data_IF_514011086287
#
_entry.id   IF_514011086287
#
_cell.length_a   1.000
_cell.length_b   1.000
_cell.length_c   1.000
_cell.angle_alpha   90.00
_cell.angle_beta   90.00
_cell.angle_gamma   90.00
#
_symmetry.space_group_name_H-M   'P 1'
#
loop_
_entity.id
_entity.type
_entity.pdbx_description
1 polymer ?
#
# COMPACT_ATOMS: atom_id res chain seq x y z
N UNK A 1 -30.30 -24.64 -9.20
CA UNK A 1 -30.49 -23.91 -8.30
C UNK A 1 -29.55 -23.49 -8.09
N UNK A 2 -28.81 -21.91 -8.84
CA UNK A 2 -27.76 -21.18 -9.30
C UNK A 2 -26.70 -20.78 -7.68
N UNK A 3 -25.61 -20.74 -8.26
CA UNK A 3 -24.71 -20.31 -6.83
C UNK A 3 -25.31 -19.03 -6.90
N UNK A 4 -25.47 -17.87 -5.95
CA UNK A 4 -25.61 -16.68 -5.33
C UNK A 4 -23.95 -16.51 -5.63
N UNK A 5 -23.14 -15.85 -6.50
CA UNK A 5 -21.91 -15.53 -6.51
C UNK A 5 -21.91 -14.00 -4.88
N UNK A 6 -21.89 -14.53 -3.90
CA UNK A 6 -21.39 -14.07 -3.38
C UNK A 6 -20.38 -13.06 -2.96
N UNK A 7 -20.70 -11.50 -3.11
CA UNK A 7 -20.04 -10.37 -3.56
C UNK A 7 -19.09 -10.38 -2.11
N UNK A 8 -18.06 -10.14 -2.01
CA UNK A 8 -17.12 -9.90 -0.91
C UNK A 8 -16.98 -8.63 -0.63
N UNK A 9 -17.64 -8.17 0.28
CA UNK A 9 -17.59 -6.64 0.81
C UNK A 9 -16.51 -6.28 1.54
N UNK A 10 -15.49 -6.70 1.60
CA UNK A 10 -13.92 -6.97 2.28
C UNK A 10 -13.40 -6.31 0.65
N UNK A 11 -13.76 -6.99 -0.59
CA UNK A 11 -12.97 -6.52 -1.78
C UNK A 11 -13.71 -5.23 -2.50
N UNK A 12 -14.81 -5.42 -2.01
CA UNK A 12 -15.58 -3.87 -2.48
C UNK A 12 -15.44 -2.47 -1.91
N UNK A 13 -15.03 -2.75 -0.19
CA UNK A 13 -13.92 -1.97 0.43
C UNK A 13 -13.09 -1.98 -0.01
N UNK A 14 -12.24 -2.51 -0.40
CA UNK A 14 -11.45 -2.53 -0.91
C UNK A 14 -10.74 -1.33 -2.18
N UNK A 15 -11.12 -1.71 -3.27
CA UNK A 15 -11.86 -1.35 -4.56
C UNK A 15 -11.92 -0.07 -4.23
N UNK A 16 -13.12 0.45 -3.31
CA UNK A 16 -13.02 1.59 -3.37
C UNK A 16 -12.16 2.38 -2.27
N UNK A 17 -11.82 2.30 -1.39
CA UNK A 17 -10.39 2.86 -0.94
C UNK A 17 -9.59 3.16 -1.54
N UNK A 18 -8.72 2.38 -2.83
CA UNK A 18 -8.24 2.74 -3.52
C UNK A 18 -8.48 3.91 -4.72
N UNK A 19 -9.79 3.41 -4.87
CA UNK A 19 -10.10 4.72 -6.10
C UNK A 19 -9.96 6.28 -5.07
N UNK A 20 -10.41 5.77 -3.83
CA UNK A 20 -10.37 7.34 -3.32
C UNK A 20 -9.57 7.81 -3.09
N UNK A 21 -7.98 6.87 -2.77
CA UNK A 21 -6.77 6.85 -2.45
C UNK A 21 -6.20 7.69 -3.81
N UNK A 22 -6.29 6.74 -5.38
CA UNK A 22 -5.94 7.35 -6.35
C UNK A 22 -6.12 8.81 -6.72
N UNK A 23 -7.89 9.00 -6.64
CA UNK A 23 -8.32 10.20 -6.86
C UNK A 23 -7.57 11.70 -6.32
N UNK A 24 -7.64 11.06 -4.56
CA UNK A 24 -7.38 12.63 -3.85
C UNK A 24 -5.44 12.87 -3.47
N UNK A 25 -5.21 11.09 -2.96
CA UNK A 25 -3.78 11.47 -2.73
C UNK A 25 -2.68 11.21 -3.88
N UNK A 26 -2.76 10.83 -4.79
CA UNK A 26 -2.21 10.20 -6.32
C UNK A 26 -1.49 9.49 -5.58
N UNK A 27 -1.67 8.37 -5.18
CA UNK A 27 -1.12 6.78 -4.39
C UNK A 27 -1.99 5.62 -4.70
N UNK A 28 -0.93 4.47 -5.14
CA UNK A 28 -1.40 3.47 -5.60
C UNK A 28 -1.70 2.40 -4.46
N UNK A 29 -1.02 2.57 -3.61
CA UNK A 29 -0.98 1.91 -2.48
C UNK A 29 -1.76 2.47 -1.46
N UNK A 30 -2.23 1.28 -0.48
CA UNK A 30 -2.78 0.95 0.51
C UNK A 30 -2.30 0.67 1.94
N UNK A 31 -1.15 0.88 1.64
CA UNK A 31 0.00 1.03 2.91
C UNK A 31 0.51 2.35 3.56
N UNK A 32 0.57 2.32 4.71
CA UNK A 32 1.05 3.23 5.66
C UNK A 32 1.83 4.45 4.49
N UNK A 33 1.96 5.52 5.07
CA UNK A 33 3.42 6.14 4.71
C UNK A 33 4.43 6.12 5.58
N UNK A 34 5.66 6.22 5.41
CA UNK A 34 7.03 6.48 6.18
C UNK A 34 7.42 8.04 6.08
N UNK A 35 7.56 8.99 6.75
CA UNK A 35 7.93 9.95 7.34
C UNK A 35 8.95 9.88 8.01
N UNK A 36 10.38 10.72 7.38
CA UNK A 36 11.83 10.44 7.88
C UNK A 36 11.84 11.70 8.85
N UNK A 37 12.24 11.62 10.09
CA UNK A 37 12.60 12.62 11.08
C UNK A 37 12.92 14.13 10.73
N UNK A 38 11.50 15.03 11.01
CA UNK A 38 11.42 16.41 10.61
C UNK A 38 10.47 16.32 9.64
N UNK A 39 10.18 15.54 8.80
CA UNK A 39 9.22 15.80 7.94
C UNK A 39 7.80 15.72 8.57
N UNK A 40 6.49 16.88 8.14
CA UNK A 40 5.06 16.73 8.90
C UNK A 40 4.22 15.61 7.97
N UNK A 41 3.52 14.60 8.05
CA UNK A 41 2.64 14.24 7.57
C UNK A 41 1.94 14.86 6.95
N UNK A 42 1.30 14.88 5.80
CA UNK A 42 0.54 15.96 4.61
C UNK A 42 -0.13 15.21 3.74
N UNK A 43 -1.37 15.39 3.09
CA UNK A 43 -1.93 14.79 1.83
C UNK A 43 -0.98 14.49 0.57
N UNK A 44 0.02 15.64 0.17
CA UNK A 44 0.60 16.53 -0.79
C UNK A 44 1.97 15.45 -0.31
N UNK A 45 2.36 14.82 0.61
CA UNK A 45 3.61 13.98 0.49
C UNK A 45 3.23 12.38 1.03
N UNK A 46 2.08 12.34 1.01
CA UNK A 46 1.38 11.05 1.46
C UNK A 46 2.16 9.65 0.54
N UNK A 47 2.22 10.08 -1.09
CA UNK A 47 2.13 9.29 -1.73
C UNK A 47 4.09 9.17 -2.11
N UNK A 48 4.85 10.03 -1.85
CA UNK A 48 6.19 10.21 -1.22
C UNK A 48 6.48 9.15 -0.13
N UNK A 49 5.65 9.14 0.94
CA UNK A 49 5.97 9.09 2.73
C UNK A 49 5.40 7.60 2.08
N UNK A 50 4.53 6.78 1.38
CA UNK A 50 5.30 5.55 0.78
C UNK A 50 5.92 4.90 0.07
N UNK A 51 6.33 5.07 -0.97
CA UNK A 51 7.47 5.05 -1.96
C UNK A 51 8.58 5.44 -0.77
N UNK A 52 9.04 6.08 0.12
CA UNK A 52 9.88 5.42 1.47
C UNK A 52 9.81 4.86 2.14
N UNK A 53 8.66 4.35 2.55
CA UNK A 53 8.09 3.49 3.62
C UNK A 53 8.25 1.81 3.05
N UNK A 54 8.34 1.66 1.26
CA UNK A 54 8.89 0.62 0.90
C UNK A 54 10.59 0.61 0.37
N UNK A 55 10.75 1.83 0.52
CA UNK A 55 12.38 1.54 0.57
C UNK A 55 13.14 1.35 1.73
N UNK A 56 12.72 1.67 2.84
CA UNK A 56 13.57 1.76 4.11
C UNK A 56 13.25 -0.22 4.27
N UNK A 57 12.17 -0.72 4.04
CA UNK A 57 11.87 -2.01 3.98
C UNK A 57 13.59 -2.82 3.04
N UNK A 58 13.56 -2.40 1.63
CA UNK A 58 14.26 -3.21 0.76
C UNK A 58 15.28 -2.39 1.45
N UNK A 59 15.86 -1.55 2.23
CA UNK A 59 17.28 -0.75 2.66
C UNK A 59 17.64 -1.41 4.01
N UNK A 60 16.53 -2.62 4.54
CA UNK A 60 16.73 -3.46 5.82
C UNK A 60 17.22 -4.78 5.47
N UNK A 61 16.87 -5.41 4.18
CA UNK A 61 16.96 -6.50 3.42
C UNK A 61 18.72 -6.60 3.51
N UNK A 62 19.41 -7.60 4.06
CA UNK A 62 20.31 -8.08 4.37
C UNK A 62 21.25 -8.60 2.59
N UNK A 63 22.18 -7.74 2.61
CA UNK A 63 22.87 -8.34 1.36
C UNK A 63 23.06 -9.83 1.23
N UNK A 64 23.22 -9.84 -0.08
CA UNK A 64 22.84 -11.58 -0.69
C UNK A 64 21.77 -12.63 -0.23
N UNK A 65 21.00 -11.83 0.44
CA UNK A 65 19.37 -12.18 -0.05
C UNK A 65 19.11 -12.62 -1.14
N UNK A 66 18.36 -14.27 -1.07
CA UNK A 66 18.42 -14.71 -2.26
C UNK A 66 17.48 -15.32 -2.62
N UNK A 67 16.48 -14.93 -1.67
CA UNK A 67 14.36 -15.24 -1.68
C UNK A 67 13.78 -14.13 -1.09
N UNK A 68 12.83 -13.76 -1.36
CA UNK A 68 12.39 -13.07 -0.93
C UNK A 68 10.54 -13.87 -0.95
N UNK A 69 9.98 -13.79 0.33
CA UNK A 69 8.44 -14.18 -0.01
C UNK A 69 7.50 -12.54 0.83
N UNK A 70 7.07 -11.97 -0.14
CA UNK A 70 6.00 -10.86 0.20
C UNK A 70 4.76 -11.50 0.36
N UNK A 71 4.39 -11.14 1.75
CA UNK A 71 3.12 -11.83 2.21
C UNK A 71 2.14 -10.65 2.45
N UNK A 72 1.03 -10.77 1.28
CA UNK A 72 0.05 -9.99 1.20
C UNK A 72 0.39 -8.62 0.86
N UNK A 73 1.03 -8.80 -0.51
CA UNK A 73 1.81 -8.18 -1.56
C UNK A 73 1.06 -6.89 -2.37
N UNK A 74 -0.45 -7.03 -1.94
CA UNK A 74 -1.16 -6.15 -2.31
C UNK A 74 -1.21 -6.76 -4.28
N UNK A 75 -1.72 -5.68 -5.38
CA UNK A 75 -2.25 -6.12 -6.16
C UNK A 75 -1.40 -5.48 -7.58
#
# INVERSE_FOLDING_TARGET
MGSKNKISSKRVGLDIGLAIGRFFLNTEDLHYGYWPKGKTATIQNFAEAQDAHSKLIMDHIPNETKRILDVGSGS
#
